data_IF_563535451172
#
_entry.id   IF_563535451172
#
_cell.length_a   1.000
_cell.length_b   1.000
_cell.length_c   1.000
_cell.angle_alpha   90.00
_cell.angle_beta   90.00
_cell.angle_gamma   90.00
#
_symmetry.space_group_name_H-M   'P 1'
#
loop_
_entity.id
_entity.type
_entity.pdbx_description
1 polymer ?
#
# COMPACT_ATOMS: atom_id res chain seq x y z
N UNK A 1 20.02 -2.35 1.33
CA UNK A 1 19.08 -1.17 0.92
C UNK A 1 17.76 -2.10 0.31
N UNK A 2 16.65 -1.95 0.32
CA UNK A 2 15.41 -2.33 0.28
C UNK A 2 14.89 -1.54 -0.87
N UNK A 3 14.30 -2.22 -2.19
CA UNK A 3 13.57 -1.51 -3.38
C UNK A 3 12.60 -1.87 -3.48
N UNK A 4 11.45 -0.50 -3.60
CA UNK A 4 9.78 -0.90 -3.43
C UNK A 4 9.04 -0.09 -4.46
N UNK A 5 9.29 -0.52 -6.20
CA UNK A 5 8.24 0.21 -6.74
C UNK A 5 7.21 0.55 -7.32
N UNK A 6 6.93 1.63 -7.28
CA UNK A 6 5.48 1.98 -7.12
C UNK A 6 4.42 1.62 -8.57
N UNK A 7 3.69 1.25 -7.92
CA UNK A 7 2.69 0.73 -9.52
C UNK A 7 1.79 1.66 -9.82
N UNK A 8 1.91 2.71 -9.44
CA UNK A 8 1.07 4.08 -9.56
C UNK A 8 1.92 4.37 -11.12
N UNK A 9 3.21 4.16 -11.52
CA UNK A 9 3.89 4.48 -12.64
C UNK A 9 3.67 3.51 -13.76
N UNK A 10 3.18 2.52 -13.51
CA UNK A 10 2.66 1.62 -14.42
C UNK A 10 1.69 1.95 -15.22
N UNK A 11 1.41 1.05 -16.34
CA UNK A 11 0.75 1.10 -17.20
C UNK A 11 -0.78 0.39 -17.09
N UNK A 12 -1.56 1.13 -16.57
CA UNK A 12 -2.75 0.30 -16.03
C UNK A 12 -3.80 -0.24 -16.96
N UNK A 13 -3.47 0.24 -18.43
CA UNK A 13 -4.22 -0.51 -20.16
C UNK A 13 -3.38 -2.12 -19.96
N UNK A 14 -2.20 -1.71 -19.15
CA UNK A 14 -1.60 -3.41 -18.78
C UNK A 14 -0.86 -4.02 -17.69
N UNK A 15 -1.84 -3.95 -16.84
CA UNK A 15 -0.73 -3.54 -15.40
C UNK A 15 -0.24 -5.29 -15.26
N UNK A 16 -0.93 -6.57 -15.39
CA UNK A 16 -0.71 -7.35 -15.90
C UNK A 16 1.20 -7.62 -15.62
N UNK A 17 1.76 -7.28 -17.34
CA UNK A 17 2.75 -7.64 -18.01
C UNK A 17 3.84 -6.95 -16.95
N UNK A 18 3.39 -5.66 -16.56
CA UNK A 18 3.87 -4.85 -15.63
C UNK A 18 4.45 -5.24 -14.39
N UNK A 19 3.36 -5.76 -14.06
CA UNK A 19 3.67 -6.42 -12.40
C UNK A 19 4.50 -7.76 -12.94
N UNK A 20 4.72 -8.97 -13.69
CA UNK A 20 5.47 -9.94 -14.17
C UNK A 20 6.88 -9.06 -14.39
N UNK A 21 7.27 -7.70 -14.63
CA UNK A 21 7.99 -7.47 -15.33
C UNK A 21 8.78 -7.19 -14.05
N UNK A 22 8.08 -6.53 -13.08
CA UNK A 22 8.43 -6.13 -11.51
C UNK A 22 8.98 -7.70 -10.98
N UNK A 23 8.11 -8.49 -11.35
CA UNK A 23 8.53 -10.15 -10.03
C UNK A 23 9.62 -10.61 -10.71
N UNK A 24 10.21 -10.27 -12.08
CA UNK A 24 11.45 -10.94 -12.63
C UNK A 24 12.76 -9.75 -12.40
N UNK A 25 11.84 -8.60 -11.41
CA UNK A 25 13.25 -7.81 -11.26
C UNK A 25 13.82 -7.79 -10.33
N UNK A 26 15.30 -7.41 -9.43
CA UNK A 26 15.44 -7.17 -8.30
C UNK A 26 14.53 -6.37 -6.78
N UNK A 27 13.15 -5.96 -7.36
CA UNK A 27 12.38 -5.52 -6.37
C UNK A 27 12.37 -6.31 -5.45
N UNK A 28 12.50 -5.88 -4.52
CA UNK A 28 12.19 -6.63 -2.46
C UNK A 28 10.22 -6.51 -2.37
N UNK A 29 9.72 -5.30 -2.82
CA UNK A 29 8.43 -5.17 -2.61
C UNK A 29 7.80 -4.89 -3.67
N UNK A 30 6.51 -4.19 -4.25
CA UNK A 30 5.20 -3.92 -4.81
C UNK A 30 5.23 -2.60 -4.12
N UNK A 31 5.43 -1.22 -4.18
CA UNK A 31 4.55 -0.11 -3.52
C UNK A 31 3.48 0.48 -4.33
N UNK A 32 2.43 0.18 -3.31
CA UNK A 32 0.73 0.71 -3.99
C UNK A 32 0.53 2.17 -3.22
N UNK A 33 0.45 2.70 -3.57
CA UNK A 33 0.00 4.48 -3.40
C UNK A 33 -1.27 4.47 -3.56
N UNK A 34 -2.26 4.07 -2.29
CA UNK A 34 -3.64 5.06 -2.36
C UNK A 34 -3.98 6.23 -2.16
N UNK A 35 -4.37 6.61 -2.78
CA UNK A 35 -4.97 8.63 -2.68
C UNK A 35 -6.57 8.16 -2.65
N UNK A 36 -6.92 9.34 -1.36
CA UNK A 36 -8.79 9.49 -1.71
C UNK A 36 -8.93 10.83 -2.04
N UNK A 37 -8.32 11.97 -2.76
CA UNK A 37 -8.85 13.65 -2.85
C UNK A 37 -9.02 14.13 -2.24
N UNK A 38 -8.38 13.52 -0.48
CA UNK A 38 -9.09 14.27 0.67
C UNK A 38 -7.88 15.04 1.12
N UNK A 39 -6.61 13.70 1.79
CA UNK A 39 -5.60 13.61 2.12
C UNK A 39 -4.38 14.20 0.95
N UNK A 40 -4.18 14.16 0.02
CA UNK A 40 -3.76 14.61 -1.07
C UNK A 40 -4.81 14.59 -2.60
N UNK A 41 -4.09 15.76 -3.80
CA UNK A 41 -5.27 16.51 -4.26
C UNK A 41 -4.98 15.53 -5.24
N UNK A 42 -5.31 13.94 -5.33
CA UNK A 42 -5.07 12.78 -6.70
C UNK A 42 -6.18 11.96 -5.57
N UNK A 43 -6.68 11.16 -7.03
CA UNK A 43 -7.47 9.90 -6.77
C UNK A 43 -6.33 9.00 -7.06
N UNK A 44 -5.93 7.76 -6.62
CA UNK A 44 -5.36 7.10 -7.44
C UNK A 44 -6.37 5.33 -7.86
N UNK A 45 -6.27 4.95 -7.36
CA UNK A 45 -7.23 3.46 -6.89
C UNK A 45 -7.36 3.01 -5.41
N UNK A 46 -8.71 1.55 -5.44
CA UNK A 46 -8.44 1.16 -4.07
C UNK A 46 -8.58 -0.41 -4.65
N UNK A 47 -9.41 -0.92 -3.33
CA UNK A 47 -8.70 -2.59 -2.99
C UNK A 47 -9.17 -3.40 -4.39
N UNK A 48 -10.14 -3.32 -4.90
CA UNK A 48 -10.60 -4.08 -6.40
C UNK A 48 -8.95 -4.05 -6.73
N UNK A 49 -8.02 -2.83 -7.32
CA UNK A 49 -7.09 -3.14 -8.17
C UNK A 49 -5.79 -3.96 -7.10
N UNK A 50 -6.04 -3.52 -5.93
CA UNK A 50 -4.61 -4.21 -5.06
C UNK A 50 -5.10 -5.48 -5.13
N UNK A 51 -6.66 -5.80 -5.13
CA UNK A 51 -6.38 -7.38 -4.91
C UNK A 51 -6.14 -8.29 -6.22
N UNK A 52 -6.47 -7.06 -7.43
CA UNK A 52 -5.84 -7.93 -8.93
C UNK A 52 -4.27 -7.64 -9.02
N UNK A 53 -3.70 -6.69 -8.11
CA UNK A 53 -2.18 -6.50 -8.29
C UNK A 53 -1.96 -8.08 -7.47
N UNK A 54 -2.66 -7.99 -6.66
CA UNK A 54 -1.98 -9.08 -5.55
C UNK A 54 -2.32 -10.88 -6.45
N UNK A 55 -2.74 -11.53 -6.76
CA UNK A 55 -3.26 -12.31 -7.80
C UNK A 55 -2.20 -12.69 -8.50
N UNK A 56 -1.30 -11.40 -9.20
CA UNK A 56 -0.03 -11.73 -10.09
C UNK A 56 1.16 -11.48 -9.52
N UNK A 57 1.13 -10.80 -8.42
CA UNK A 57 2.61 -10.58 -7.59
C UNK A 57 3.01 -11.19 -6.68
N UNK A 58 4.38 -11.72 -6.87
CA UNK A 58 5.25 -12.98 -6.38
C UNK A 58 6.24 -12.20 -5.40
N UNK A 59 6.21 -10.24 -5.10
CA UNK A 59 6.49 -9.79 -4.18
C UNK A 59 5.51 -9.33 -2.99
N UNK A 60 6.38 -9.40 -1.62
CA UNK A 60 5.11 -8.65 -0.97
C UNK A 60 4.93 -7.22 -1.67
N UNK A 61 3.98 -6.97 -0.71
CA UNK A 61 2.88 -5.33 -1.08
C UNK A 61 3.40 -4.94 0.35
N UNK A 62 3.42 -3.65 0.04
CA UNK A 62 3.91 -2.61 0.60
C UNK A 62 2.70 -1.20 0.50
N UNK A 63 1.53 -1.15 1.26
CA UNK A 63 0.55 -0.15 0.98
C UNK A 63 0.75 1.06 1.73
N UNK A 64 1.31 1.19 1.18
CA UNK A 64 1.09 2.99 1.84
C UNK A 64 -0.36 3.94 1.35
N UNK A 65 -1.45 4.45 2.49
CA UNK A 65 -2.16 5.07 2.54
C UNK A 65 -1.95 6.44 2.83
N UNK A 66 -2.70 7.52 1.96
CA UNK A 66 -2.42 8.65 1.59
C UNK A 66 -4.17 9.38 1.54
N UNK A 67 -4.83 8.52 2.79
CA UNK A 67 -5.51 8.96 3.01
C UNK A 67 -6.54 9.44 4.51
N UNK A 68 -7.39 9.99 4.69
CA UNK A 68 -7.56 10.15 6.03
C UNK A 68 -8.49 9.09 6.57
N UNK A 69 -7.84 9.27 7.79
CA UNK A 69 -8.51 8.34 8.91
C UNK A 69 -8.15 6.73 8.15
N UNK A 70 -6.99 6.82 8.27
CA UNK A 70 -6.45 5.11 7.54
C UNK A 70 -6.65 4.39 8.38
N UNK A 71 -6.38 4.14 9.85
CA UNK A 71 -7.49 3.23 10.75
C UNK A 71 -8.55 2.53 10.37
N UNK A 72 -8.99 3.04 9.93
CA UNK A 72 -10.62 2.35 9.13
C UNK A 72 -10.69 1.19 8.17
N UNK A 73 -9.08 1.37 7.88
CA UNK A 73 -8.73 0.48 6.60
C UNK A 73 -8.06 -1.07 6.75
N UNK A 74 -7.60 -0.94 8.32
CA UNK A 74 -6.65 -1.88 8.88
C UNK A 74 -7.02 -3.40 8.51
N UNK A 75 -7.68 -3.38 8.42
CA UNK A 75 -8.72 -4.99 8.20
C UNK A 75 -8.52 -5.41 6.62
N UNK A 76 -9.20 -4.36 5.67
CA UNK A 76 -9.16 -4.27 4.21
C UNK A 76 -7.73 -4.45 3.91
N UNK A 77 -6.87 -3.80 4.44
CA UNK A 77 -5.44 -4.09 4.06
C UNK A 77 -4.72 -5.53 3.95
N UNK A 78 -4.87 -5.90 5.45
CA UNK A 78 -4.39 -7.02 5.54
C UNK A 78 -5.07 -8.03 4.67
N UNK A 79 -6.66 -8.25 4.25
CA UNK A 79 -7.20 -8.81 3.62
C UNK A 79 -6.73 -8.91 2.05
N UNK A 80 -5.81 -8.05 1.91
CA UNK A 80 -5.02 -7.77 0.39
C UNK A 80 -3.89 -8.55 0.39
N UNK A 81 -3.66 -9.00 1.45
CA UNK A 81 -2.04 -9.47 1.74
C UNK A 81 -1.16 -8.53 2.13
N UNK A 82 -1.16 -7.73 2.34
CA UNK A 82 -0.26 -6.70 2.30
C UNK A 82 0.63 -7.23 3.24
N UNK A 83 2.11 -7.00 2.81
CA UNK A 83 2.82 -7.04 4.15
C UNK A 83 3.38 -5.79 5.54
N UNK A 84 3.38 -4.62 4.58
CA UNK A 84 3.34 -3.42 5.09
C UNK A 84 1.97 -2.49 4.88
N UNK A 85 1.80 -2.10 5.84
CA UNK A 85 0.94 -0.71 6.05
C UNK A 85 1.41 0.32 6.68
N UNK A 86 1.90 1.21 5.54
CA UNK A 86 2.60 2.81 5.84
C UNK A 86 0.75 3.42 5.82
N UNK A 87 1.22 4.64 6.81
CA UNK A 87 -0.45 5.60 7.22
C UNK A 87 0.92 6.91 7.49
N UNK A 88 0.49 7.88 6.74
CA UNK A 88 1.13 9.95 7.37
C UNK A 88 0.98 9.61 9.15
N UNK A 89 1.81 9.96 9.02
CA UNK A 89 1.53 10.81 10.57
C UNK A 89 0.27 11.60 10.72
N UNK A 90 0.78 12.62 10.20
CA UNK A 90 -0.40 14.10 9.95
C UNK A 90 -2.42 12.97 9.79
N UNK A 91 -2.11 12.45 9.18
CA UNK A 91 -3.58 11.35 9.01
C UNK A 91 -4.10 10.55 10.02
N UNK A 92 -3.38 10.36 11.13
CA UNK A 92 -3.54 9.46 12.44
C UNK A 92 -3.67 10.70 13.61
N UNK A 93 -5.37 10.45 14.21
CA UNK A 93 -5.07 11.23 15.00
C UNK A 93 -4.33 10.66 16.31
N UNK A 94 -4.53 9.23 16.68
CA UNK A 94 -4.07 8.31 17.50
C UNK A 94 -2.77 7.65 16.78
N UNK A 95 -1.79 7.87 16.67
CA UNK A 95 -0.69 7.16 15.75
C UNK A 95 -0.41 5.92 16.31
N UNK A 96 -0.12 6.19 17.61
CA UNK A 96 0.42 5.27 18.31
C UNK A 96 -0.47 4.13 18.03
N UNK A 97 -1.93 4.26 18.68
CA UNK A 97 -3.06 3.37 18.59
C UNK A 97 -2.96 2.47 16.95
N UNK A 98 -2.68 3.11 16.39
CA UNK A 98 -2.81 2.86 14.82
C UNK A 98 -1.31 1.67 14.44
N UNK A 99 -0.38 2.22 14.71
CA UNK A 99 0.51 1.07 14.79
C UNK A 99 0.29 0.08 15.60
N UNK A 100 -0.06 -0.11 16.87
CA UNK A 100 -0.26 -1.03 17.24
C UNK A 100 -1.68 -1.96 16.87
N UNK A 101 -2.40 -1.29 16.51
CA UNK A 101 -4.02 -2.01 15.21
C UNK A 101 -3.05 -2.79 14.16
N UNK A 102 -2.25 -2.24 13.44
CA UNK A 102 -1.76 -2.31 12.38
C UNK A 102 -0.41 -3.65 12.59
N UNK A 103 -0.05 -4.03 13.75
CA UNK A 103 0.85 -5.16 13.87
C UNK A 103 -0.21 -5.88 14.84
N UNK A 104 -1.18 -5.59 14.95
CA UNK A 104 -1.92 -6.73 15.78
C UNK A 104 -3.08 -7.43 14.40
N UNK A 105 -2.67 -6.91 13.63
CA UNK A 105 -3.49 -7.30 12.35
C UNK A 105 -2.00 -8.03 11.61
N UNK A 106 -1.04 -8.20 12.04
CA UNK A 106 0.17 -9.24 11.49
C UNK A 106 1.01 -8.64 10.29
N UNK A 107 1.11 -7.70 10.30
CA UNK A 107 1.26 -6.08 9.09
C UNK A 107 2.72 -5.38 10.20
N UNK A 108 3.71 -5.29 9.29
CA UNK A 108 4.34 -4.54 9.64
C UNK A 108 4.32 -3.03 9.71
N UNK A 109 4.05 -2.15 10.51
CA UNK A 109 3.96 -0.52 10.42
C UNK A 109 4.77 0.39 9.98
N UNK A 110 4.59 1.18 8.80
CA UNK A 110 5.53 1.90 8.08
C UNK A 110 4.89 3.47 8.63
N UNK A 111 5.79 4.46 9.14
CA UNK A 111 4.86 5.92 9.21
C UNK A 111 5.64 6.40 8.21
N UNK A 112 5.16 7.61 7.60
CA UNK A 112 5.40 8.66 6.53
C UNK A 112 5.03 10.34 7.06
N UNK A 113 6.02 11.15 6.96
CA UNK A 113 5.95 12.10 7.37
C UNK A 113 6.03 13.37 6.03
N UNK A 114 4.78 13.92 6.11
CA UNK A 114 4.63 14.99 4.70
C UNK A 114 5.26 16.24 4.55
#
# INVERSE_FOLDING_TARGET
MKVSPSILSADFGNLRADIEAMNASEADYLHIDVMDGVFVPNISFGFPVIKAVQKVAQKPLDVHLMIVKPENWISQVRDTGAEIMNVHQEACLHLHRTIQSIKQAGMKAGVTLN
#
